data_IF_802586106114
#
_entry.id   IF_802586106114
#
_cell.length_a   1.000
_cell.length_b   1.000
_cell.length_c   1.000
_cell.angle_alpha   90.00
_cell.angle_beta   90.00
_cell.angle_gamma   90.00
#
_symmetry.space_group_name_H-M   'P 1'
#
loop_
_entity.id
_entity.type
_entity.pdbx_description
1 polymer ?
#
# COMPACT_ATOMS: atom_id res chain seq x y z
N UNK A 1 -25.82 24.04 -11.36
CA UNK A 1 -23.84 23.99 -11.34
C UNK A 1 -22.96 22.82 -10.88
N UNK A 2 -22.18 22.70 -11.96
CA UNK A 2 -21.18 21.35 -11.27
C UNK A 2 -19.99 21.94 -10.11
N UNK A 3 -20.18 20.90 -9.06
CA UNK A 3 -19.56 20.96 -8.11
C UNK A 3 -18.13 21.31 -8.14
N UNK A 4 -17.25 21.85 -7.21
CA UNK A 4 -16.08 22.55 -7.14
C UNK A 4 -15.49 21.66 -6.09
N UNK A 5 -14.41 20.68 -6.35
CA UNK A 5 -13.92 19.95 -5.53
C UNK A 5 -12.61 20.03 -5.69
N UNK A 6 -11.76 19.50 -3.91
CA UNK A 6 -10.61 20.07 -3.69
C UNK A 6 -10.03 18.55 -2.94
N UNK A 7 -9.26 17.87 -3.80
CA UNK A 7 -8.41 16.53 -3.18
C UNK A 7 -6.63 16.80 -3.00
N UNK A 8 -6.42 16.84 -1.84
CA UNK A 8 -5.07 16.99 -1.04
C UNK A 8 -4.91 15.81 -0.81
N UNK A 9 -3.59 16.00 -2.13
CA UNK A 9 -2.53 14.96 -2.05
C UNK A 9 -2.58 13.66 -2.98
N UNK A 10 -1.33 14.11 -4.13
CA UNK A 10 -1.89 13.12 -5.15
C UNK A 10 -1.20 11.96 -5.16
N UNK A 11 -1.07 11.36 -4.08
CA UNK A 11 -1.08 9.72 -4.30
C UNK A 11 -1.84 9.12 -4.87
N UNK A 12 -1.87 7.45 -5.09
CA UNK A 12 -2.57 6.82 -5.64
C UNK A 12 -4.03 6.88 -5.40
N UNK A 13 -4.21 7.00 -4.31
CA UNK A 13 -5.83 7.03 -3.67
C UNK A 13 -6.50 8.59 -4.34
N UNK A 14 -5.13 9.98 -3.72
CA UNK A 14 -5.77 10.95 -4.41
C UNK A 14 -6.40 11.08 -5.66
N UNK A 15 -5.33 10.56 -6.85
CA UNK A 15 -5.19 10.87 -8.22
C UNK A 15 -6.88 9.69 -8.77
N UNK A 16 -6.69 8.45 -8.01
CA UNK A 16 -8.25 7.85 -8.61
C UNK A 16 -9.11 8.49 -8.10
N UNK A 17 -9.48 8.86 -7.01
CA UNK A 17 -10.66 10.25 -6.52
C UNK A 17 -10.84 10.89 -7.39
N UNK A 18 -9.77 12.07 -8.06
CA UNK A 18 -9.81 12.91 -8.40
C UNK A 18 -10.13 12.75 -9.98
N UNK A 19 -9.98 11.53 -10.57
CA UNK A 19 -9.89 10.80 -11.63
C UNK A 19 -11.29 10.44 -12.07
N UNK A 20 -12.28 9.85 -10.84
CA UNK A 20 -13.47 9.46 -10.88
C UNK A 20 -14.53 10.62 -10.29
N UNK A 21 -14.11 11.65 -9.88
CA UNK A 21 -15.03 12.41 -9.45
C UNK A 21 -15.35 13.71 -11.08
N UNK A 22 -13.75 13.93 -12.11
CA UNK A 22 -13.88 14.53 -12.93
C UNK A 22 -14.41 13.81 -14.12
N UNK A 23 -14.39 12.27 -13.80
CA UNK A 23 -15.03 11.35 -15.08
C UNK A 23 -17.31 11.79 -15.34
N UNK A 24 -17.17 12.55 -14.02
CA UNK A 24 -18.49 12.70 -13.75
C UNK A 24 -19.18 14.00 -13.52
N UNK A 25 -18.18 15.07 -14.40
CA UNK A 25 -18.03 16.44 -14.89
C UNK A 25 -18.25 17.58 -13.00
N UNK A 26 -17.93 16.72 -11.97
CA UNK A 26 -17.46 17.77 -11.59
C UNK A 26 -16.01 18.77 -11.55
N UNK A 27 -16.02 19.84 -11.29
CA UNK A 27 -14.66 20.73 -11.39
C UNK A 27 -13.37 20.16 -10.61
N UNK A 28 -12.53 19.08 -10.65
CA UNK A 28 -11.69 19.13 -9.30
C UNK A 28 -10.38 19.34 -9.61
N UNK A 29 -9.71 19.77 -8.43
CA UNK A 29 -8.52 20.83 -8.05
C UNK A 29 -7.41 19.51 -7.30
N UNK A 30 -6.66 18.73 -7.98
CA UNK A 30 -6.05 18.19 -7.06
C UNK A 30 -4.30 18.70 -6.81
N UNK A 31 -4.16 18.78 -5.40
CA UNK A 31 -3.09 19.54 -4.45
C UNK A 31 -1.97 18.54 -4.40
N UNK A 32 -0.87 18.70 -5.43
CA UNK A 32 0.86 17.29 -4.66
C UNK A 32 1.50 18.46 -4.23
N UNK A 33 2.26 18.39 -2.92
CA UNK A 33 2.94 19.31 -2.55
C UNK A 33 4.36 19.10 -3.34
N UNK A 34 4.60 17.95 -3.59
CA UNK A 34 5.85 17.04 -4.54
C UNK A 34 5.82 17.49 -5.86
N UNK A 35 6.67 17.83 -6.97
CA UNK A 35 7.08 18.47 -7.89
C UNK A 35 6.65 16.95 -9.20
N UNK A 36 5.84 16.13 -8.52
CA UNK A 36 5.41 14.56 -9.81
C UNK A 36 4.74 13.94 -8.54
N UNK A 37 3.51 13.45 -8.83
CA UNK A 37 2.22 12.35 -8.31
C UNK A 37 3.06 11.40 -7.78
N UNK A 38 2.44 10.24 -7.05
CA UNK A 38 2.69 9.51 -6.69
C UNK A 38 4.01 9.02 -6.08
N UNK A 39 4.92 9.59 -5.40
CA UNK A 39 6.46 9.66 -4.89
C UNK A 39 6.45 9.35 -3.74
N UNK A 40 5.34 8.93 -3.11
CA UNK A 40 6.00 8.69 -1.54
C UNK A 40 5.08 7.02 -1.48
N UNK A 41 4.39 6.55 -0.51
CA UNK A 41 3.70 5.31 0.08
C UNK A 41 3.48 4.50 -1.26
N UNK A 42 2.92 5.36 -2.60
CA UNK A 42 2.06 4.98 -3.40
C UNK A 42 3.37 3.85 -4.39
N UNK A 43 5.16 4.33 -4.16
CA UNK A 43 5.75 3.94 -5.11
C UNK A 43 6.57 3.14 -4.35
N UNK A 44 6.80 3.45 -3.09
CA UNK A 44 8.29 2.83 -2.15
C UNK A 44 7.45 1.45 -0.95
N UNK A 45 6.85 0.12 -1.69
CA UNK A 45 6.16 -0.72 -1.16
C UNK A 45 6.66 -1.99 -2.00
N UNK A 46 6.07 -2.96 -1.89
CA UNK A 46 6.46 -4.07 -2.50
C UNK A 46 5.76 -4.20 -4.12
N UNK A 47 4.93 -3.26 -4.28
CA UNK A 47 4.54 -3.54 -5.37
C UNK A 47 3.32 -4.51 -5.48
N UNK A 48 2.66 -5.09 -4.12
CA UNK A 48 1.92 -6.36 -4.03
C UNK A 48 0.14 -5.98 -4.68
N UNK A 49 -0.49 -6.85 -5.42
CA UNK A 49 -1.44 -6.70 -5.25
C UNK A 49 -2.24 -7.61 -4.94
N UNK A 50 -3.10 -7.43 -3.06
CA UNK A 50 -2.68 -8.07 -2.13
C UNK A 50 -3.91 -9.19 -2.49
N UNK A 51 -4.27 -10.46 -2.56
CA UNK A 51 -5.36 -11.68 -2.73
C UNK A 51 -5.93 -11.60 -1.05
N UNK A 52 -4.85 -11.34 -0.64
CA UNK A 52 -5.19 -12.01 0.97
C UNK A 52 -4.18 -12.38 1.87
N UNK A 53 -3.59 -13.35 1.26
CA UNK A 53 -2.44 -14.39 1.51
C UNK A 53 -1.72 -13.75 2.84
N UNK A 54 -1.46 -12.32 2.66
CA UNK A 54 -0.57 -11.68 3.87
C UNK A 54 -1.05 -11.22 5.08
N UNK A 55 -2.17 -11.81 5.48
CA UNK A 55 -3.30 -11.21 6.01
C UNK A 55 -3.99 -12.74 7.32
N UNK A 56 -2.94 -13.74 7.84
CA UNK A 56 -4.02 -14.59 8.03
C UNK A 56 -4.40 -14.51 9.62
N UNK A 57 -4.04 -13.23 10.24
CA UNK A 57 -4.99 -12.83 11.88
C UNK A 57 -5.76 -11.55 11.48
N UNK A 58 -6.28 -11.44 9.94
CA UNK A 58 -7.18 -10.71 9.95
C UNK A 58 -8.21 -10.93 8.20
N UNK A 59 -9.15 -11.57 8.60
CA UNK A 59 -10.24 -12.28 7.53
C UNK A 59 -10.66 -10.51 7.16
N UNK A 60 -11.12 -9.57 7.49
CA UNK A 60 -11.88 -8.46 7.16
C UNK A 60 -10.74 -7.70 6.22
N UNK A 61 -9.26 -7.49 6.69
CA UNK A 61 -8.31 -7.20 5.48
C UNK A 61 -8.32 -7.73 4.10
N UNK A 62 -8.58 -9.55 4.51
CA UNK A 62 -8.01 -9.74 3.02
C UNK A 62 -9.51 -9.72 2.45
N UNK A 63 -10.81 -9.88 2.82
CA UNK A 63 -12.02 -10.12 1.54
C UNK A 63 -11.91 -8.67 1.58
N UNK A 64 -11.39 -7.21 2.18
CA UNK A 64 -11.48 -6.33 1.80
C UNK A 64 -10.54 -5.58 0.57
N UNK A 65 -9.23 -6.48 0.69
CA UNK A 65 -8.12 -6.34 -0.13
C UNK A 65 -8.93 -7.16 -1.73
N UNK A 66 -9.53 -8.16 -1.64
CA UNK A 66 -10.79 -9.05 -2.57
C UNK A 66 -11.31 -8.16 -3.54
N UNK A 67 -12.09 -7.28 -2.40
CA UNK A 67 -12.91 -6.42 -2.78
C UNK A 67 -12.93 -5.37 -4.10
N UNK A 68 -11.88 -4.18 -3.30
CA UNK A 68 -10.84 -3.80 -4.41
C UNK A 68 -10.28 -4.21 -5.89
N UNK A 69 -10.02 -5.67 -5.80
CA UNK A 69 -9.13 -6.45 -6.80
C UNK A 69 -9.83 -6.22 -7.96
N UNK A 70 -11.07 -6.54 -8.31
CA UNK A 70 -11.48 -6.45 -9.50
C UNK A 70 -11.54 -4.83 -10.34
N UNK A 71 -11.67 -3.84 -9.86
CA UNK A 71 -12.10 -2.16 -10.28
C UNK A 71 -10.88 -2.39 -10.30
N UNK A 72 -9.33 -2.38 -9.69
CA UNK A 72 -8.26 -1.93 -9.71
C UNK A 72 -7.40 -3.18 -10.82
N UNK A 73 -7.53 -4.29 -11.29
CA UNK A 73 -6.98 -4.96 -12.23
C UNK A 73 -7.68 -4.41 -13.87
N UNK A 74 -8.92 -4.12 -13.95
CA UNK A 74 -9.69 -3.61 -14.75
C UNK A 74 -9.13 -2.22 -15.19
N UNK A 75 -9.06 -1.31 -14.39
CA UNK A 75 -8.53 0.09 -14.59
C UNK A 75 -6.49 0.43 -14.91
N UNK A 76 -5.90 -0.77 -14.15
CA UNK A 76 -4.61 -1.13 -14.59
C UNK A 76 -4.03 -2.29 -15.05
N UNK A 77 -4.59 -2.90 -16.17
CA UNK A 77 -4.55 -3.97 -16.68
C UNK A 77 -3.25 -3.93 -16.59
N UNK A 78 -2.71 -3.26 -17.77
CA UNK A 78 -1.48 -2.73 -18.48
C UNK A 78 0.06 -2.98 -17.51
N UNK A 79 -0.24 -2.12 -16.11
CA UNK A 79 0.31 -1.97 -15.26
C UNK A 79 0.46 -3.57 -14.35
N UNK A 80 -0.06 -4.51 -14.67
CA UNK A 80 -0.29 -5.98 -14.19
C UNK A 80 0.91 -6.81 -14.42
N UNK A 81 1.79 -7.62 -13.12
CA UNK A 81 2.72 -8.04 -13.14
C UNK A 81 2.44 -9.67 -12.77
N UNK A 82 2.25 -10.94 -13.08
CA UNK A 82 1.08 -11.72 -12.70
C UNK A 82 2.08 -13.18 -13.38
N UNK A 83 3.12 -13.11 -14.70
CA UNK A 83 3.34 -14.46 -14.72
C UNK A 83 5.10 -14.44 -14.33
N UNK A 84 5.10 -15.04 -13.09
CA UNK A 84 5.97 -15.52 -12.00
C UNK A 84 5.55 -16.64 -11.08
N UNK A 85 6.48 -17.17 -10.63
CA UNK A 85 6.11 -17.77 -9.13
C UNK A 85 6.16 -17.07 -8.04
N UNK A 86 5.12 -17.09 -7.14
CA UNK A 86 4.80 -16.33 -6.03
C UNK A 86 4.88 -17.91 -5.35
N UNK A 87 5.69 -17.63 -3.98
CA UNK A 87 5.33 -18.27 -2.56
C UNK A 87 5.50 -17.91 -1.26
N UNK A 88 3.75 -18.23 -0.93
CA UNK A 88 3.89 -18.23 0.35
C UNK A 88 3.87 -19.09 1.36
N UNK A 89 5.32 -18.91 2.26
CA UNK A 89 5.72 -19.59 3.54
C UNK A 89 5.74 -19.64 5.06
N UNK A 90 5.34 -20.99 5.80
CA UNK A 90 4.92 -21.17 6.95
C UNK A 90 6.32 -21.61 7.86
N UNK A 91 6.89 -20.54 8.58
CA UNK A 91 7.80 -21.04 9.51
C UNK A 91 7.19 -21.65 10.67
N UNK A 92 8.28 -22.70 11.21
CA UNK A 92 7.54 -23.29 12.72
C UNK A 92 7.61 -22.16 13.76
N UNK A 93 8.01 -21.43 13.94
CA UNK A 93 8.16 -20.41 14.65
C UNK A 93 7.06 -19.37 14.26
N UNK A 94 6.24 -19.37 13.28
CA UNK A 94 5.29 -18.21 12.32
C UNK A 94 4.25 -18.06 13.69
N UNK A 95 3.59 -16.35 13.88
CA UNK A 95 2.44 -16.48 14.71
C UNK A 95 1.40 -17.34 14.88
N UNK A 96 0.84 -17.96 13.42
CA UNK A 96 0.22 -18.81 12.84
C UNK A 96 0.70 -19.90 12.77
N UNK A 97 -0.07 -21.11 12.74
CA UNK A 97 0.34 -22.77 12.53
C UNK A 97 0.22 -22.48 11.29
N UNK A 98 0.66 -23.66 10.48
CA UNK A 98 0.34 -23.88 8.90
C UNK A 98 -1.33 -24.52 8.93
N UNK A 99 -2.03 -24.67 9.80
CA UNK A 99 -3.01 -25.63 9.89
C UNK A 99 -3.92 -24.33 9.83
N UNK A 100 -3.74 -23.03 10.60
CA UNK A 100 -4.40 -22.01 11.08
C UNK A 100 -4.45 -21.35 9.82
N UNK A 101 -3.10 -21.20 8.85
CA UNK A 101 -2.85 -21.03 7.58
C UNK A 101 -4.08 -21.23 6.43
N UNK A 102 -3.72 -22.60 6.78
CA UNK A 102 -4.73 -22.80 5.34
C UNK A 102 -5.89 -23.10 5.23
N UNK A 103 -6.27 -23.20 7.38
CA UNK A 103 -8.28 -22.90 7.69
C UNK A 103 -8.73 -21.37 7.28
N UNK A 104 -7.43 -20.42 7.22
CA UNK A 104 -7.90 -18.98 6.62
C UNK A 104 -8.17 -18.84 5.35
N UNK A 105 -7.15 -19.19 4.37
CA UNK A 105 -6.96 -19.29 2.95
C UNK A 105 -8.49 -20.15 2.85
N UNK A 106 -8.63 -21.05 2.87
CA UNK A 106 -10.06 -21.60 2.67
C UNK A 106 -11.38 -20.88 3.24
N UNK A 107 -11.12 -19.99 4.38
CA UNK A 107 -12.47 -18.84 4.94
C UNK A 107 -12.38 -17.72 4.00
N UNK A 108 -11.46 -17.22 3.20
CA UNK A 108 -11.18 -15.94 2.67
C UNK A 108 -11.50 -17.00 0.78
N UNK A 109 -11.47 -18.07 0.60
CA UNK A 109 -11.62 -18.56 -0.47
C UNK A 109 -10.85 -18.08 -1.85
N UNK A 110 -9.28 -18.31 -0.99
CA UNK A 110 -8.71 -17.97 -1.78
C UNK A 110 -7.46 -19.17 -2.35
N UNK A 111 -7.37 -19.31 -3.79
CA UNK A 111 -6.86 -20.48 -3.99
C UNK A 111 -5.14 -20.70 -4.27
N UNK A 112 -4.73 -21.66 -3.68
CA UNK A 112 -3.40 -21.80 -3.33
C UNK A 112 -2.51 -23.37 -4.15
N UNK A 113 -1.41 -23.54 -4.46
CA UNK A 113 -0.96 -25.12 -4.89
C UNK A 113 -0.02 -24.97 -4.02
N UNK A 114 -0.13 -26.66 -3.37
CA UNK A 114 1.44 -27.17 -2.51
C UNK A 114 2.41 -27.43 -3.39
N UNK A 115 3.24 -26.19 -3.44
CA UNK A 115 4.47 -26.15 -4.04
C UNK A 115 5.53 -25.26 -3.25
N UNK A 116 6.80 -26.12 -3.30
CA UNK A 116 7.87 -25.33 -2.66
C UNK A 116 9.08 -24.95 -3.56
N UNK A 117 9.69 -23.97 -3.47
CA UNK A 117 10.51 -23.32 -4.40
C UNK A 117 12.09 -24.09 -4.78
N UNK A 118 12.72 -23.73 -5.50
CA UNK A 118 14.27 -24.89 -5.68
C UNK A 118 15.11 -24.58 -4.46
N UNK A 119 15.35 -25.53 -4.11
CA UNK A 119 16.68 -25.88 -2.79
C UNK A 119 16.92 -24.57 -2.93
N UNK A 120 18.10 -24.21 -3.88
CA UNK A 120 19.08 -23.06 -3.83
C UNK A 120 18.75 -21.85 -3.43
N UNK A 121 17.23 -21.45 -3.39
CA UNK A 121 16.44 -20.61 -3.22
C UNK A 121 16.20 -20.08 -1.82
N UNK A 122 15.75 -21.17 -1.01
CA UNK A 122 15.07 -21.40 0.12
C UNK A 122 15.72 -22.30 1.61
N UNK A 123 16.23 -22.08 2.20
CA UNK A 123 16.57 -23.03 3.37
C UNK A 123 15.06 -23.43 3.66
N UNK A 124 15.07 -24.53 3.43
CA UNK A 124 13.69 -25.10 3.71
C UNK A 124 13.54 -25.49 5.17
N UNK A 125 14.73 -25.49 6.24
CA UNK A 125 14.77 -25.75 7.59
C UNK A 125 14.10 -24.93 8.26
N UNK A 126 12.86 -25.87 9.03
CA UNK A 126 11.81 -25.19 9.73
C UNK A 126 10.45 -24.50 8.80
N UNK A 127 10.32 -24.69 7.54
CA UNK A 127 9.70 -24.44 6.45
C UNK A 127 8.88 -26.12 6.34
N UNK A 128 7.84 -25.79 7.43
CA UNK A 128 6.55 -26.67 7.05
C UNK A 128 5.33 -26.65 6.36
N UNK A 129 5.32 -25.14 6.06
CA UNK A 129 4.23 -25.48 4.66
C UNK A 129 4.92 -24.17 3.45
N UNK A 130 4.44 -24.97 2.28
CA UNK A 130 4.87 -23.47 1.10
C UNK A 130 3.66 -23.43 0.07
N UNK A 131 2.97 -22.44 -0.28
CA UNK A 131 2.16 -22.40 -1.05
C UNK A 131 2.57 -21.58 -2.08
N UNK A 132 2.45 -22.30 -3.21
CA UNK A 132 2.50 -21.27 -4.55
C UNK A 132 1.09 -20.66 -4.79
N UNK A 133 1.13 -19.61 -4.99
CA UNK A 133 -0.29 -18.43 -5.62
C UNK A 133 0.23 -17.85 -6.56
N UNK A 134 -1.51 -17.12 -7.26
CA UNK A 134 -1.39 -16.10 -8.13
C UNK A 134 -1.40 -15.26 -7.80
N UNK A 135 -1.05 -14.61 -6.63
CA UNK A 135 -1.04 -13.37 -6.62
C UNK A 135 0.04 -12.12 -7.39
N UNK A 136 -0.43 -10.98 -7.97
CA UNK A 136 0.50 -10.57 -8.98
C UNK A 136 0.95 -9.15 -8.52
N UNK A 137 2.11 -8.68 -9.37
CA UNK A 137 2.06 -7.53 -8.28
C UNK A 137 1.80 -6.32 -9.66
N UNK A 138 1.88 -4.59 -9.42
CA UNK A 138 2.49 -3.95 -10.46
C UNK A 138 3.14 -2.97 -10.28
N UNK A 139 3.55 -2.88 -11.97
CA UNK A 139 4.96 -2.30 -12.95
C UNK A 139 4.29 -0.59 -11.97
N UNK A 140 5.27 0.18 -10.84
CA UNK A 140 5.19 1.66 -10.92
C UNK A 140 5.04 2.38 -11.96
N UNK A 141 5.91 2.23 -12.81
CA UNK A 141 6.07 3.03 -13.67
C UNK A 141 5.57 3.32 -14.99
N UNK A 142 4.54 2.05 -15.14
CA UNK A 142 3.54 1.71 -15.87
C UNK A 142 2.09 1.93 -15.34
N UNK A 143 2.18 2.31 -13.81
CA UNK A 143 0.49 2.57 -12.89
C UNK A 143 1.09 3.67 -13.20
N UNK A 144 1.90 4.81 -13.19
CA UNK A 144 2.10 5.96 -12.86
C UNK A 144 1.89 6.93 -14.01
N UNK A 145 2.18 6.23 -14.86
CA UNK A 145 1.99 7.13 -16.65
C UNK A 145 0.62 6.85 -17.14
N UNK A 146 -0.61 5.52 -16.78
CA UNK A 146 -1.64 5.40 -16.71
C UNK A 146 -2.65 6.43 -16.15
N UNK A 147 -1.82 6.38 -14.27
CA UNK A 147 -2.72 7.23 -13.81
C UNK A 147 -2.50 8.99 -14.47
N UNK A 148 -1.45 9.22 -15.20
CA UNK A 148 -1.26 10.78 -15.84
C UNK A 148 -2.19 10.62 -16.16
N UNK A 149 -1.89 9.85 -17.69
CA UNK A 149 -3.00 9.54 -18.75
C UNK A 149 -4.36 9.94 -18.33
N UNK A 150 -4.77 9.13 -17.16
CA UNK A 150 -6.39 9.50 -16.79
C UNK A 150 -6.71 10.98 -16.18
N UNK A 151 -5.90 11.59 -15.64
CA UNK A 151 -5.69 12.56 -14.59
C UNK A 151 -5.90 14.05 -16.00
N UNK A 152 -5.90 13.53 -17.33
CA UNK A 152 -6.19 14.64 -18.18
C UNK A 152 -7.69 15.08 -17.95
N UNK A 153 -8.18 16.44 -17.67
CA UNK A 153 -9.00 17.11 -17.77
C UNK A 153 -9.07 17.59 -16.20
N UNK A 154 -8.47 17.18 -15.24
CA UNK A 154 -8.15 17.70 -13.48
C UNK A 154 -7.47 18.55 -13.73
N UNK A 155 -7.86 19.30 -12.71
CA UNK A 155 -6.74 20.87 -12.70
C UNK A 155 -5.33 20.49 -11.51
N UNK A 156 -4.88 19.42 -11.80
CA UNK A 156 -3.56 19.13 -11.24
C UNK A 156 -2.39 20.16 -10.86
N UNK A 157 -2.39 20.38 -9.43
CA UNK A 157 -1.76 21.65 -8.96
C UNK A 157 0.00 21.02 -7.98
N UNK A 158 0.99 20.49 -8.90
CA UNK A 158 2.60 20.10 -8.63
C UNK A 158 2.92 20.71 -7.89
N UNK A 159 4.35 20.73 -6.84
CA UNK A 159 4.56 21.78 -6.28
C UNK A 159 3.85 22.51 -5.19
N UNK A 160 2.66 22.31 -4.89
CA UNK A 160 1.40 23.15 -4.34
C UNK A 160 1.15 22.58 -3.00
N UNK A 161 1.71 23.08 -1.96
CA UNK A 161 1.06 22.59 -0.74
C UNK A 161 -0.48 23.28 -0.05
N UNK A 162 -1.36 22.22 0.46
CA UNK A 162 -1.94 23.10 0.82
C UNK A 162 -1.98 23.98 2.32
N UNK A 163 -2.63 25.58 2.01
CA UNK A 163 -2.11 26.57 2.75
C UNK A 163 -3.32 26.39 4.15
N UNK A 164 -4.90 25.86 3.76
CA UNK A 164 -5.69 25.56 4.63
C UNK A 164 -6.77 26.30 4.01
N UNK A 165 -6.79 27.24 3.04
CA UNK A 165 -7.96 27.60 1.88
C UNK A 165 -8.79 26.52 1.72
N UNK A 166 -10.26 27.01 2.27
CA UNK A 166 -10.71 26.05 1.57
C UNK A 166 -12.29 27.25 1.21
N UNK A 167 -11.95 28.23 0.71
CA UNK A 167 -12.70 28.90 0.50
C UNK A 167 -13.63 28.63 -1.27
N UNK A 168 -14.77 28.39 -1.57
CA UNK A 168 -15.51 28.54 -2.99
C UNK A 168 -15.35 26.76 -3.28
N UNK A 169 -14.70 25.92 -2.65
CA UNK A 169 -15.17 24.54 -2.14
C UNK A 169 -16.39 23.70 -1.99
N UNK A 170 -17.36 23.25 -2.90
CA UNK A 170 -18.16 22.40 -1.98
C UNK A 170 -18.06 21.15 -1.26
N UNK A 171 -16.77 20.06 -1.67
CA UNK A 171 -16.11 19.23 -1.10
C UNK A 171 -14.60 19.44 -0.96
N UNK A 172 -14.11 19.19 0.26
CA UNK A 172 -12.49 18.69 0.22
C UNK A 172 -12.47 17.47 0.88
N UNK A 173 -11.08 16.89 0.15
CA UNK A 173 -11.08 15.11 0.39
C UNK A 173 -9.24 15.33 0.62
N UNK A 174 -9.59 15.14 2.11
CA UNK A 174 -8.01 14.86 2.54
C UNK A 174 -7.43 13.37 2.36
N UNK A 175 -6.61 12.99 1.32
CA UNK A 175 -6.20 12.07 0.78
C UNK A 175 -4.10 12.09 1.19
N UNK A 176 -3.74 12.67 1.84
CA UNK A 176 -3.07 13.25 2.47
C UNK A 176 -1.88 11.97 3.20
N UNK A 177 -2.06 11.09 3.36
CA UNK A 177 -1.89 9.93 3.72
C UNK A 177 -1.15 10.01 5.46
N UNK A 178 0.41 10.03 5.39
CA UNK A 178 1.47 10.46 6.63
C UNK A 178 0.89 12.01 7.15
N UNK A 179 0.41 12.81 6.17
CA UNK A 179 0.16 14.24 6.23
C UNK A 179 -1.53 14.33 7.23
N UNK A 180 -2.08 13.17 6.76
CA UNK A 180 -3.28 12.99 6.97
C UNK A 180 -3.83 14.22 8.42
N UNK A 181 -3.39 14.05 9.32
CA UNK A 181 -3.51 14.37 10.90
C UNK A 181 -2.89 15.78 10.95
N UNK A 182 -2.10 16.21 9.76
CA UNK A 182 -1.60 17.45 9.90
C UNK A 182 -2.65 18.34 8.90
N UNK A 183 -3.57 17.64 8.23
CA UNK A 183 -4.23 18.52 6.91
C UNK A 183 -5.41 18.85 7.74
N UNK A 184 -6.61 17.34 9.02
CA UNK A 184 -6.97 17.43 9.48
C UNK A 184 -7.43 18.42 10.92
N UNK A 185 -5.80 18.51 11.55
CA UNK A 185 -5.99 20.19 11.73
C UNK A 185 -5.75 21.51 11.87
N UNK A 186 -5.28 21.54 10.42
CA UNK A 186 -5.72 22.88 9.63
C UNK A 186 -7.43 23.06 9.46
N UNK A 187 -7.65 21.99 9.30
CA UNK A 187 -9.34 22.34 8.76
C UNK A 187 -9.82 22.17 10.29
N UNK A 188 -9.82 22.12 11.37
CA UNK A 188 -10.62 21.33 12.98
C UNK A 188 -11.49 20.07 13.10
N UNK A 189 -11.09 19.42 12.30
CA UNK A 189 -11.11 17.97 12.17
C UNK A 189 -10.57 17.24 12.92
N UNK A 190 -11.52 16.06 13.38
CA UNK A 190 -9.91 14.84 14.55
C UNK A 190 -9.77 14.22 13.93
N UNK A 191 -8.46 14.01 14.31
CA UNK A 191 -7.30 13.49 14.38
C UNK A 191 -7.54 11.96 14.35
N UNK A 192 -6.73 10.95 14.00
CA UNK A 192 -6.98 9.68 13.17
C UNK A 192 -5.83 9.15 14.55
N UNK A 193 -6.35 7.89 15.57
CA UNK A 193 -5.45 7.51 15.60
C UNK A 193 -4.41 6.89 15.68
N UNK A 194 -3.39 7.55 14.60
CA UNK A 194 -2.38 6.64 14.09
C UNK A 194 -0.98 6.52 14.65
N UNK A 195 -0.23 5.21 14.08
CA UNK A 195 1.00 5.31 14.59
C UNK A 195 1.79 5.44 13.12
N UNK A 196 2.88 6.26 13.09
CA UNK A 196 4.08 6.48 11.77
C UNK A 196 5.15 5.85 11.77
N UNK A 197 5.71 5.19 10.72
CA UNK A 197 7.13 4.41 10.83
C UNK A 197 7.40 4.82 9.82
N UNK A 198 8.88 4.84 9.63
CA UNK A 198 10.00 4.75 9.18
C UNK A 198 10.84 3.95 7.92
N UNK A 199 10.73 3.66 7.11
CA UNK A 199 10.56 2.29 6.45
C UNK A 199 11.76 1.98 5.58
N UNK A 200 12.65 1.12 5.32
CA UNK A 200 13.38 0.76 4.31
C UNK A 200 12.89 -0.81 3.67
N UNK A 201 13.21 -0.48 2.31
CA UNK A 201 13.04 -1.64 1.28
C UNK A 201 14.28 -1.53 0.87
N UNK A 202 15.33 -2.74 1.01
CA UNK A 202 16.53 -2.96 0.35
C UNK A 202 16.36 -3.14 -1.47
N UNK A 203 16.65 -2.74 -2.55
CA UNK A 203 16.78 -3.46 -3.66
C UNK A 203 17.94 -4.17 -3.83
N UNK A 204 17.94 -5.37 -4.81
CA UNK A 204 18.94 -5.74 -4.79
C UNK A 204 19.03 -6.32 -6.63
N UNK A 205 20.42 -6.92 -7.49
CA UNK A 205 20.12 -7.35 -8.46
C UNK A 205 20.60 -8.59 -8.39
N UNK A 206 19.96 -9.56 -9.07
CA UNK A 206 19.79 -11.05 -9.19
C UNK A 206 19.79 -11.58 -11.08
N UNK A 207 20.91 -12.31 -11.36
CA UNK A 207 20.03 -13.11 -12.84
C UNK A 207 19.27 -13.87 -12.34
N UNK A 208 17.88 -13.67 -12.40
CA UNK A 208 17.17 -14.50 -11.97
C UNK A 208 15.61 -13.92 -12.95
N UNK A 209 15.09 -15.20 -13.31
CA UNK A 209 13.65 -14.58 -14.00
C UNK A 209 12.40 -14.19 -12.33
N UNK A 210 11.70 -13.26 -13.00
CA UNK A 210 10.83 -12.86 -11.97
C UNK A 210 10.27 -14.04 -10.90
N UNK A 211 10.50 -13.81 -9.81
CA UNK A 211 10.29 -15.01 -8.56
C UNK A 211 9.90 -13.70 -7.24
N UNK A 212 8.63 -14.03 -7.00
CA UNK A 212 8.42 -14.35 -5.03
C UNK A 212 8.60 -15.04 -4.18
N UNK A 213 9.07 -14.47 -2.93
CA UNK A 213 9.29 -15.44 -1.74
C UNK A 213 9.04 -15.10 -0.56
N UNK A 214 7.93 -15.30 0.32
CA UNK A 214 7.32 -14.66 1.29
C UNK A 214 7.03 -15.95 2.53
N UNK A 215 7.84 -16.09 3.84
CA UNK A 215 8.02 -16.43 4.83
C UNK A 215 6.69 -15.33 5.67
N UNK A 216 5.83 -15.93 6.16
CA UNK A 216 4.73 -15.32 7.32
C UNK A 216 5.11 -15.95 8.18
N UNK A 217 4.41 -15.03 8.96
CA UNK A 217 3.86 -14.54 9.68
C UNK A 217 4.74 -13.96 11.02
N UNK A 218 5.82 -13.50 11.17
CA UNK A 218 6.43 -13.29 12.10
C UNK A 218 8.11 -12.39 11.45
N UNK A 219 9.00 -12.49 12.47
CA UNK A 219 10.41 -11.57 11.42
C UNK A 219 10.93 -12.37 11.04
N UNK A 220 10.18 -12.97 9.93
CA UNK A 220 10.78 -13.25 8.51
C UNK A 220 11.12 -12.55 7.35
N UNK A 221 11.69 -12.42 6.16
CA UNK A 221 12.01 -11.64 5.03
C UNK A 221 10.82 -12.35 3.96
N UNK A 222 10.44 -11.22 3.17
CA UNK A 222 10.14 -10.73 1.83
C UNK A 222 10.86 -10.58 0.58
N UNK A 223 11.00 -11.23 -0.27
CA UNK A 223 11.58 -10.83 -1.79
C UNK A 223 10.16 -11.28 -2.59
N UNK A 224 10.18 -9.57 -3.85
CA UNK A 224 9.61 -9.42 -4.51
C UNK A 224 10.11 -8.97 -5.76
N UNK A 225 9.73 -9.11 -6.89
CA UNK A 225 10.43 -8.67 -8.33
C UNK A 225 9.84 -7.36 -8.22
N UNK A 226 10.66 -6.17 -8.76
CA UNK A 226 10.70 -4.81 -9.09
C UNK A 226 9.62 -4.47 -10.24
N UNK A 227 8.17 -4.84 -10.27
CA UNK A 227 7.71 -4.49 -11.59
C UNK A 227 8.11 -5.08 -12.76
N UNK A 228 8.25 -4.66 -13.90
CA UNK A 228 8.59 -5.24 -15.32
C UNK A 228 10.07 -4.80 -15.06
N UNK A 229 11.45 -4.62 -14.53
CA UNK A 229 12.39 -4.70 -14.73
C UNK A 229 13.05 -5.92 -14.16
N UNK A 230 13.80 -6.71 -15.43
CA UNK A 230 14.67 -6.93 -15.35
C UNK A 230 15.80 -7.14 -14.50
N UNK A 231 16.15 -8.68 -13.84
CA UNK A 231 17.00 -8.76 -12.63
C UNK A 231 16.69 -8.06 -11.19
N UNK A 232 15.82 -6.79 -10.99
CA UNK A 232 15.58 -6.39 -9.56
C UNK A 232 14.42 -7.04 -8.77
N UNK A 233 14.73 -6.97 -7.93
CA UNK A 233 13.89 -7.48 -6.69
C UNK A 233 14.29 -6.82 -5.20
N UNK A 234 13.06 -6.47 -4.50
CA UNK A 234 12.73 -5.90 -3.28
C UNK A 234 12.80 -6.48 -2.31
N UNK A 235 13.83 -6.00 -1.30
CA UNK A 235 13.72 -7.19 0.45
C UNK A 235 12.95 -6.48 1.04
N UNK A 236 12.40 -7.19 1.83
CA UNK A 236 11.39 -6.39 3.49
C UNK A 236 11.56 -7.57 4.05
N UNK A 237 11.99 -7.00 5.37
CA UNK A 237 12.15 -7.98 6.64
C UNK A 237 11.38 -7.32 7.78
N UNK A 238 10.63 -7.47 8.32
CA UNK A 238 9.57 -6.53 9.39
C UNK A 238 10.07 -6.10 10.47
N UNK A 239 11.20 -7.15 10.83
CA UNK A 239 12.06 -6.14 12.32
C UNK A 239 13.22 -5.34 11.96
N UNK A 240 13.50 -5.41 10.90
CA UNK A 240 14.58 -4.14 10.51
C UNK A 240 14.28 -3.32 9.65
N UNK A 241 13.29 -3.46 8.38
CA UNK A 241 12.69 -2.42 7.86
C UNK A 241 12.31 -1.24 8.08
N UNK A 242 11.52 -1.45 9.53
CA UNK A 242 11.00 -1.03 10.34
C UNK A 242 12.06 0.29 11.22
N UNK A 243 12.52 1.30 10.99
CA UNK A 243 13.86 1.88 11.63
C UNK A 243 13.49 2.69 12.87
N UNK A 244 12.41 3.17 12.88
CA UNK A 244 11.72 3.90 13.74
C UNK A 244 10.14 3.83 13.97
N UNK A 245 9.30 4.37 15.06
CA UNK A 245 7.57 3.92 15.42
C UNK A 245 7.67 5.45 16.14
N UNK A 246 6.35 6.13 15.97
CA UNK A 246 5.70 7.34 16.40
C UNK A 246 4.36 7.31 16.40
N UNK A 247 3.90 8.05 17.30
CA UNK A 247 2.62 8.04 17.37
C UNK A 247 2.55 9.78 16.88
N UNK A 248 3.39 10.18 16.63
CA UNK A 248 3.66 11.56 15.87
C UNK A 248 4.14 11.43 14.60
N UNK A 249 3.89 12.55 13.75
CA UNK A 249 4.34 12.48 12.59
C UNK A 249 5.66 12.67 12.70
N UNK A 250 6.16 11.75 12.03
CA UNK A 250 7.96 11.97 12.02
C UNK A 250 8.60 12.09 10.30
N UNK A 251 9.36 12.68 10.23
CA UNK A 251 10.29 12.46 9.02
C UNK A 251 11.42 11.57 8.64
N UNK A 252 11.72 11.59 7.35
CA UNK A 252 12.70 9.69 7.10
C UNK A 252 14.54 10.55 8.22
N UNK A 253 13.86 9.24 8.64
CA UNK A 253 15.99 9.48 9.77
C UNK A 253 16.68 9.91 9.10
N UNK A 254 18.09 10.18 9.73
CA UNK A 254 19.46 10.58 9.27
C UNK A 254 19.92 9.00 9.35
N UNK A 255 19.63 8.31 9.61
CA UNK A 255 20.29 6.81 9.81
C UNK A 255 20.93 6.34 8.76
N UNK A 256 22.09 5.83 9.32
CA UNK A 256 23.06 4.98 7.86
C UNK A 256 22.57 3.80 7.37
N UNK A 257 21.89 4.21 5.94
CA UNK A 257 21.51 3.01 5.20
C UNK A 257 21.96 2.22 5.07
N UNK A 258 23.17 1.98 4.61
CA UNK A 258 23.92 0.98 4.25
C UNK A 258 24.10 0.01 5.84
N UNK A 259 24.49 0.80 6.73
CA UNK A 259 24.43 -0.34 8.00
C UNK A 259 22.73 -0.83 8.01
N UNK A 260 21.76 -0.04 7.65
CA UNK A 260 20.56 -0.34 7.98
C UNK A 260 20.10 -1.90 6.78
N UNK A 261 20.89 -1.73 5.48
CA UNK A 261 20.72 -2.54 4.80
C UNK A 261 21.39 -4.21 5.03
N UNK A 262 22.50 -3.48 5.33
CA UNK A 262 23.70 -4.71 6.02
C UNK A 262 22.88 -5.69 7.04
N UNK A 263 22.25 -4.71 7.76
CA UNK A 263 21.88 -6.12 8.60
C UNK A 263 21.00 -7.01 8.52
N UNK A 264 19.60 -6.12 7.21
CA UNK A 264 18.50 -6.92 6.37
C UNK A 264 18.90 -7.97 6.00
N UNK A 265 20.31 -7.48 5.07
CA UNK A 265 20.76 -8.97 4.30
C UNK A 265 21.11 -9.89 5.16
N UNK A 266 22.03 -9.38 6.40
CA UNK A 266 22.78 -10.62 7.21
C UNK A 266 21.67 -11.57 7.81
N UNK A 267 20.57 -10.69 7.92
CA UNK A 267 19.41 -12.00 8.90
C UNK A 267 19.03 -12.36 7.72
N UNK A 268 18.65 -12.02 6.50
CA UNK A 268 17.68 -12.74 5.42
C UNK A 268 18.42 -13.65 4.51
N UNK A 269 19.86 -13.90 4.99
CA UNK A 269 20.53 -15.15 4.63
C UNK A 269 20.23 -16.37 4.99
N UNK A 270 19.93 -16.09 6.35
CA UNK A 270 19.27 -17.40 6.71
C UNK A 270 18.67 -18.30 6.34
N UNK A 271 17.52 -17.78 5.61
CA UNK A 271 16.29 -18.31 4.75
C UNK A 271 16.74 -18.00 3.53
N UNK A 272 17.25 -17.21 2.60
CA UNK A 272 17.36 -16.85 1.48
C UNK A 272 18.75 -17.32 0.98
N UNK A 273 20.10 -18.14 1.45
CA UNK A 273 21.09 -18.48 1.05
C UNK A 273 21.95 -17.29 -0.27
N UNK A 274 21.05 -17.74 -1.27
CA UNK A 274 21.30 -16.96 -2.55
C UNK A 274 21.83 -15.55 -2.07
N UNK A 275 21.03 -14.72 -1.27
CA UNK A 275 21.14 -13.26 -0.90
C UNK A 275 22.60 -12.61 -0.35
N UNK A 276 23.87 -13.89 -0.10
CA UNK A 276 25.27 -13.68 0.20
C UNK A 276 25.99 -13.35 -1.22
N UNK A 277 25.13 -13.62 -2.67
CA UNK A 277 25.87 -13.40 -3.72
C UNK A 277 25.27 -12.43 -4.89
N UNK A 278 24.01 -11.85 -3.79
CA UNK A 278 23.38 -10.87 -4.79
C UNK A 278 24.28 -9.31 -4.93
N UNK A 279 24.26 -8.40 -6.09
CA UNK A 279 24.25 -7.32 -6.41
C UNK A 279 23.44 -6.22 -5.57
N UNK A 280 23.68 -5.68 -4.75
CA UNK A 280 23.00 -4.32 -3.94
C UNK A 280 22.93 -3.18 -4.77
N UNK A 281 21.54 -2.42 -5.09
CA UNK A 281 21.32 -1.28 -5.82
C UNK A 281 20.85 -0.62 -5.17
N UNK A 282 20.96 -0.21 -3.97
CA UNK A 282 20.18 1.21 -3.00
C UNK A 282 19.25 0.19 -2.29
N UNK A 283 18.45 1.37 -1.93
CA UNK A 283 17.07 1.06 -1.09
C UNK A 283 15.83 2.25 -1.48
N UNK A 284 14.80 2.00 -1.29
CA UNK A 284 13.95 3.36 -0.89
C UNK A 284 13.04 3.37 0.67
N UNK A 285 13.00 4.69 0.77
CA UNK A 285 12.63 4.94 2.00
C UNK A 285 11.25 5.66 2.01
N UNK A 286 10.45 5.89 3.34
CA UNK A 286 9.33 6.27 3.05
C UNK A 286 8.70 6.57 4.73
N UNK A 287 7.71 7.27 5.01
CA UNK A 287 7.39 7.20 6.00
C UNK A 287 5.70 6.13 6.05
N UNK A 288 5.42 5.74 6.74
CA UNK A 288 3.81 4.80 6.45
C UNK A 288 3.24 5.02 7.76
N UNK A 289 2.09 5.73 7.80
CA UNK A 289 0.89 5.80 8.56
C UNK A 289 -0.11 4.39 8.63
N UNK A 290 0.23 3.97 9.81
CA UNK A 290 -1.19 2.78 10.48
C UNK A 290 -1.53 3.06 11.44
N UNK A 291 -3.21 2.56 11.44
CA UNK A 291 -3.84 2.65 12.37
C UNK A 291 -3.45 1.89 13.84
N UNK A 292 -3.24 2.55 14.83
CA UNK A 292 -2.95 1.91 16.34
C UNK A 292 -4.46 0.98 16.44
N UNK A 293 -4.27 0.01 17.26
CA UNK A 293 -4.74 -1.14 17.96
C UNK A 293 -6.14 -2.11 16.83
N UNK A 294 -5.05 -1.94 15.64
CA UNK A 294 -6.02 -2.73 14.77
C UNK A 294 -4.95 -4.05 14.24
N UNK A 295 -5.03 -5.21 14.87
CA UNK A 295 -4.12 -6.37 14.78
C UNK A 295 -3.77 -6.59 13.56
N UNK A 296 -2.87 -5.95 13.44
CA UNK A 296 -2.09 -5.92 11.68
C UNK A 296 -3.51 -5.70 10.63
N UNK A 297 -4.54 -5.33 10.90
CA UNK A 297 -5.77 -5.07 10.11
C UNK A 297 -5.16 -3.16 9.26
N UNK A 298 -4.95 -3.58 7.88
CA UNK A 298 -5.03 -2.08 7.16
C UNK A 298 -6.18 -2.12 6.04
N UNK A 299 -7.28 -1.61 6.81
CA UNK A 299 -8.50 -1.45 6.23
C UNK A 299 -8.45 0.68 5.41
N UNK A 300 -8.94 0.09 4.29
CA UNK A 300 -9.20 1.76 4.03
C UNK A 300 -10.15 2.29 4.44
N UNK A 301 -10.24 3.74 4.74
CA UNK A 301 -11.40 4.33 5.85
C UNK A 301 -11.97 5.30 5.12
N UNK A 302 -13.44 6.16 5.25
CA UNK A 302 -13.41 7.46 5.06
C UNK A 302 -14.43 7.53 6.57
N UNK A 303 -13.77 8.71 6.67
CA UNK A 303 -14.27 9.73 7.74
C UNK A 303 -15.03 11.38 7.42
N UNK A 304 -16.03 11.30 7.78
CA UNK A 304 -16.90 12.19 7.69
C UNK A 304 -17.01 13.10 8.70
N UNK A 305 -16.42 14.16 8.84
CA UNK A 305 -16.45 15.41 10.05
C UNK A 305 -18.11 15.61 10.11
N UNK A 306 -18.78 15.20 11.05
CA UNK A 306 -20.56 15.60 11.31
C UNK A 306 -20.72 17.42 11.20
N UNK A 307 -19.82 18.07 11.85
CA UNK A 307 -19.55 19.12 11.73
C UNK A 307 -19.52 20.02 10.60
N UNK A 308 -18.69 19.62 9.64
CA UNK A 308 -18.42 19.72 7.98
C UNK A 308 -18.93 18.49 6.97
N UNK A 309 -19.64 18.06 7.00
CA UNK A 309 -20.08 16.73 6.03
C UNK A 309 -19.58 16.86 4.72
N UNK A 310 -18.93 17.95 4.23
CA UNK A 310 -18.30 18.08 3.04
C UNK A 310 -16.89 18.10 3.12
N UNK A 311 -16.71 17.58 4.66
CA UNK A 311 -14.79 17.74 4.40
C UNK A 311 -14.86 15.97 4.76
N UNK A 312 -14.40 15.18 3.90
CA UNK A 312 -14.01 13.91 4.09
C UNK A 312 -12.29 13.47 4.11
N UNK A 313 -11.88 12.96 4.88
CA UNK A 313 -10.47 12.14 5.30
C UNK A 313 -10.73 10.56 4.76
N UNK A 314 -9.26 10.49 4.09
CA UNK A 314 -9.09 9.37 3.40
C UNK A 314 -8.16 8.45 4.53
N UNK A 315 -8.32 7.58 5.05
CA UNK A 315 -7.18 6.44 5.47
C UNK A 315 -6.99 5.50 4.62
N UNK A 316 -5.81 5.70 4.21
CA UNK A 316 -5.46 5.03 2.61
C UNK A 316 -4.93 3.49 3.36
N UNK A 317 -5.62 2.23 2.93
CA UNK A 317 -4.99 1.20 3.55
C UNK A 317 -4.02 0.36 2.53
N UNK A 318 -4.65 -0.80 1.08
CA UNK A 318 -4.20 -1.56 0.01
C UNK A 318 -4.25 -0.42 -0.86
N UNK A 319 -3.12 -0.54 -2.21
CA UNK A 319 -3.32 0.33 -3.27
C UNK A 319 -4.45 -0.31 -4.34
N UNK A 320 -4.71 -1.89 -3.87
CA UNK A 320 -5.62 -2.19 -4.69
C UNK A 320 -7.13 -1.79 -4.20
N UNK A 321 -7.61 -1.20 -3.23
CA UNK A 321 -8.34 -0.35 -2.86
C UNK A 321 -8.61 1.04 -2.90
N UNK A 322 -8.13 1.33 -4.33
CA UNK A 322 -7.81 3.36 -4.57
C UNK A 322 -9.41 3.16 -5.31
N UNK A 323 -9.90 2.44 -6.26
CA UNK A 323 -10.74 2.44 -6.85
C UNK A 323 -12.15 2.40 -6.55
N UNK A 324 -12.27 1.51 -5.56
CA UNK A 324 -13.30 1.36 -4.36
C UNK A 324 -13.65 2.54 -3.56
N UNK A 325 -12.43 3.07 -2.97
CA UNK A 325 -12.91 4.52 -2.20
C UNK A 325 -13.44 5.33 -3.15
N UNK A 326 -12.65 5.64 -4.14
CA UNK A 326 -12.85 6.76 -5.70
C UNK A 326 -14.80 6.34 -5.41
N UNK A 327 -14.78 5.24 -5.69
CA UNK A 327 -16.30 5.33 -5.88
C UNK A 327 -17.25 5.12 -4.58
N UNK A 328 -17.36 5.12 -3.80
CA UNK A 328 -17.40 5.54 -2.29
C UNK A 328 -17.45 6.92 -2.33
N UNK A 329 -16.57 7.73 -2.19
CA UNK A 329 -16.35 8.92 -2.74
C UNK A 329 -17.80 9.83 -3.25
N UNK A 330 -17.53 8.78 -4.65
CA UNK A 330 -18.64 9.61 -5.42
C UNK A 330 -19.88 9.19 -5.34
N UNK A 331 -20.00 8.13 -4.82
CA UNK A 331 -21.76 8.04 -4.23
C UNK A 331 -21.61 8.93 -3.06
N UNK A 332 -21.21 9.31 -2.13
CA UNK A 332 -21.47 10.12 -1.09
C UNK A 332 -21.53 11.71 -1.46
N UNK A 333 -20.77 11.93 -2.63
CA UNK A 333 -20.90 13.57 -3.09
C UNK A 333 -22.04 13.59 -3.77
N UNK A 334 -22.97 12.42 -4.58
CA UNK A 334 -24.21 12.43 -5.52
C UNK A 334 -25.07 12.31 -4.42
N UNK A 335 -25.74 11.61 -3.76
CA UNK A 335 -26.19 11.33 -2.95
C UNK A 335 -26.62 12.02 -1.92
N UNK A 336 -25.62 12.57 -1.65
CA UNK A 336 -25.63 13.67 -0.40
C UNK A 336 -25.40 12.48 1.16
N UNK A 337 -24.46 13.08 2.23
CA UNK A 337 -24.59 11.89 3.09
C UNK A 337 -25.63 11.79 3.61
N UNK A 338 -26.02 9.91 3.28
CA UNK A 338 -26.24 9.10 4.02
C UNK A 338 -25.53 8.22 4.30
N UNK A 339 -24.19 8.20 4.63
CA UNK A 339 -23.48 7.28 4.69
C UNK A 339 -23.90 6.57 6.12
N UNK A 340 -24.37 5.41 6.04
CA UNK A 340 -24.49 4.30 7.50
C UNK A 340 -23.25 3.42 7.39
N UNK A 341 -21.86 4.39 7.56
CA UNK A 341 -20.73 3.82 8.13
C UNK A 341 -20.48 3.95 9.41
N UNK A 342 -19.51 3.21 10.12
CA UNK A 342 -19.67 3.18 12.07
C UNK A 342 -18.21 4.37 11.48
N UNK A 343 -18.71 5.95 12.66
CA UNK A 343 -17.27 6.96 13.31
C UNK A 343 -17.15 6.08 14.05
N UNK A 344 -15.87 5.63 13.49
CA UNK A 344 -14.48 4.84 14.69
C UNK A 344 -14.57 6.60 15.48
N UNK A 345 -14.76 7.18 16.19
CA UNK A 345 -14.62 8.59 17.12
C UNK A 345 -13.14 7.89 17.90
#
# INVERSE_FOLDING_TARGET
MSKKILVIGAGIFGCCIAIELNKVGYEVILLEQNSDIMQRASKLNHNRIHFGFHYPRSVKTAKQSLDGLVSFLLNFKDAIVSDFPNYYMNHIDSNVSSEEYLNFCDEVGISYEFEYPKEYLLNRNNIDLSLKVNEPIFDYDILKSTVMYKLMGVDLRLSTKFDGNVDGYDYIINSSYSNVNKINDMLGAPKLNLKFQDVIVPIFKMKHSPLGLTIMDGPFCSIMPRGNRKNEFLLYHPKYSVISESKQVIDISNENEDFLIDKIYKDSTKFYPFLSDVKRNGCWRTIRALPVNYNDARLSELFINNNHPNFITVLSGKVSTCWKVAYEIKSIIRNGVKWKGEIVV
#
